data_IF_815980282547
#
_entry.id   IF_815980282547
#
_cell.length_a   1.000
_cell.length_b   1.000
_cell.length_c   1.000
_cell.angle_alpha   90.00
_cell.angle_beta   90.00
_cell.angle_gamma   90.00
#
_symmetry.space_group_name_H-M   'P 1'
#
loop_
_entity.id
_entity.type
_entity.pdbx_description
1 polymer ?
#
# COMPACT_ATOMS: atom_id res chain seq x y z
N UNK A 1 -2.34 30.19 31.49
CA UNK A 1 -2.07 30.14 30.15
C UNK A 1 -1.50 31.04 29.78
N UNK A 2 -1.29 32.07 29.68
CA UNK A 2 -0.78 33.58 29.29
C UNK A 2 1.18 33.07 29.31
N UNK A 3 1.41 33.14 30.23
CA UNK A 3 2.31 32.60 31.09
C UNK A 3 3.30 31.47 29.91
N UNK A 4 2.20 30.21 29.62
CA UNK A 4 3.07 29.24 28.98
C UNK A 4 3.10 29.86 27.65
N UNK A 5 2.07 30.43 27.22
CA UNK A 5 2.09 30.61 25.50
C UNK A 5 3.49 31.69 25.15
N UNK A 6 4.57 32.13 26.22
CA UNK A 6 5.71 33.11 26.09
C UNK A 6 6.40 32.11 25.85
N UNK A 7 6.50 30.86 26.23
CA UNK A 7 7.62 30.11 25.90
C UNK A 7 8.26 29.75 24.85
N UNK A 8 9.70 29.80 24.65
CA UNK A 8 10.53 30.26 23.60
C UNK A 8 9.76 28.78 22.60
N UNK A 9 9.76 27.57 23.12
CA UNK A 9 9.15 26.12 22.52
C UNK A 9 7.85 26.63 21.51
N UNK A 10 6.87 27.45 22.21
CA UNK A 10 5.63 27.74 21.53
C UNK A 10 6.14 29.26 20.83
N UNK A 11 7.35 29.85 20.73
CA UNK A 11 7.11 31.08 19.47
C UNK A 11 7.85 30.12 18.68
N UNK A 12 8.54 29.33 18.93
CA UNK A 12 9.25 28.18 17.55
C UNK A 12 8.26 27.63 17.05
N UNK A 13 7.19 27.10 17.82
CA UNK A 13 6.01 26.40 17.55
C UNK A 13 5.31 26.55 16.42
N UNK A 14 4.78 28.10 16.48
CA UNK A 14 4.38 28.86 15.64
C UNK A 14 4.64 28.77 14.45
N UNK A 15 5.93 28.43 13.66
CA UNK A 15 6.40 28.55 12.76
C UNK A 15 5.59 27.72 11.26
N UNK A 16 5.39 26.59 12.65
CA UNK A 16 5.13 25.37 12.01
C UNK A 16 3.39 25.15 12.25
N UNK A 17 3.10 25.02 13.17
CA UNK A 17 1.92 24.94 13.72
C UNK A 17 1.09 26.05 13.86
N UNK A 18 -0.56 25.94 14.12
CA UNK A 18 -1.75 27.25 13.94
C UNK A 18 -1.34 27.17 15.34
N UNK A 19 -2.12 28.64 15.87
CA UNK A 19 -2.13 28.51 17.09
C UNK A 19 -3.08 27.92 18.00
N UNK A 20 -4.73 27.53 18.15
CA UNK A 20 -5.32 26.50 17.89
C UNK A 20 -4.55 24.95 18.40
N UNK A 21 -4.01 24.31 17.38
CA UNK A 21 -3.18 23.11 17.93
C UNK A 21 -2.31 23.27 18.98
N UNK A 22 -1.36 24.68 18.85
CA UNK A 22 -0.58 25.18 20.20
C UNK A 22 -1.16 24.75 21.12
N UNK A 23 -2.53 25.94 21.58
CA UNK A 23 -3.52 25.98 22.94
C UNK A 23 -4.05 24.58 22.81
N UNK A 24 -4.12 24.09 22.22
CA UNK A 24 -4.84 22.35 22.31
C UNK A 24 -3.75 21.29 23.14
N UNK A 25 -2.80 21.79 22.55
CA UNK A 25 -1.58 20.79 23.22
C UNK A 25 -1.11 21.61 24.63
N UNK A 26 -1.12 22.34 24.99
CA UNK A 26 -0.99 23.41 26.26
C UNK A 26 -2.03 22.43 27.27
N UNK A 27 -3.05 22.82 26.31
CA UNK A 27 -4.81 22.61 27.61
C UNK A 27 -4.62 21.06 27.93
N UNK A 28 -4.32 19.99 26.78
CA UNK A 28 -4.27 18.56 27.12
C UNK A 28 -3.04 18.44 28.49
N UNK A 29 -1.66 18.92 28.22
CA UNK A 29 -1.15 18.55 29.13
C UNK A 29 -1.25 19.11 30.45
N UNK A 30 -1.55 20.62 30.78
CA UNK A 30 -2.74 21.20 32.07
C UNK A 30 -3.67 20.46 32.72
N UNK A 31 -4.50 19.55 31.60
CA UNK A 31 -5.17 18.27 32.06
C UNK A 31 -4.85 17.06 32.93
N UNK A 32 -3.39 16.86 32.03
CA UNK A 32 -2.70 15.70 32.54
C UNK A 32 -1.89 16.00 34.29
N UNK A 33 -1.97 17.17 33.90
CA UNK A 33 -1.08 17.80 35.41
C UNK A 33 -1.98 17.86 36.79
N UNK A 34 -3.86 18.66 35.91
CA UNK A 34 -4.87 18.58 36.84
C UNK A 34 -4.85 17.26 37.56
N UNK A 35 -4.88 15.85 36.78
CA UNK A 35 -5.02 14.87 36.93
C UNK A 35 -3.79 14.22 37.89
N UNK A 36 -2.96 14.67 38.32
CA UNK A 36 -1.74 14.35 38.72
C UNK A 36 -1.02 13.31 37.86
N UNK A 37 -1.14 12.73 36.85
CA UNK A 37 -0.34 12.35 35.80
C UNK A 37 0.82 12.41 35.64
N UNK A 38 1.07 14.10 35.78
CA UNK A 38 2.35 14.91 35.59
C UNK A 38 2.71 15.98 36.30
N UNK A 39 3.94 15.88 36.54
CA UNK A 39 4.80 16.62 38.03
C UNK A 39 4.15 18.50 37.36
N UNK A 40 3.83 19.40 38.21
CA UNK A 40 3.59 20.75 37.84
C UNK A 40 4.64 21.46 37.32
N UNK A 41 5.82 21.15 38.16
CA UNK A 41 7.47 21.54 37.63
C UNK A 41 8.01 20.79 36.40
N UNK A 42 7.58 19.88 36.03
CA UNK A 42 7.22 19.17 34.35
C UNK A 42 6.93 19.97 33.21
N UNK A 43 5.91 20.63 33.25
CA UNK A 43 4.89 21.32 32.56
C UNK A 43 5.64 21.91 31.37
N UNK A 44 6.15 22.64 31.75
CA UNK A 44 7.23 23.81 30.45
C UNK A 44 8.06 22.43 29.71
N UNK A 45 8.70 22.09 30.03
CA UNK A 45 9.25 20.61 29.79
C UNK A 45 8.45 19.81 28.53
N UNK A 46 7.88 19.37 29.36
CA UNK A 46 6.78 18.60 28.65
C UNK A 46 5.75 19.25 27.20
N UNK A 47 5.25 20.51 27.47
CA UNK A 47 4.82 21.41 26.33
C UNK A 47 6.16 21.56 25.21
N UNK A 48 7.12 21.95 25.73
CA UNK A 48 8.27 21.82 24.62
C UNK A 48 8.60 20.83 24.35
N UNK A 49 8.77 19.77 24.41
CA UNK A 49 9.13 18.43 23.86
C UNK A 49 7.59 17.78 23.04
N UNK A 50 6.37 17.88 23.20
CA UNK A 50 5.31 17.62 23.00
C UNK A 50 4.98 18.71 21.39
N UNK A 51 5.30 19.62 21.59
CA UNK A 51 5.78 20.93 20.46
C UNK A 51 6.40 20.31 19.34
N UNK A 52 8.04 19.92 19.89
CA UNK A 52 9.02 19.71 18.93
C UNK A 52 8.60 18.27 18.29
N UNK A 53 7.97 17.31 18.79
CA UNK A 53 7.52 15.93 18.55
C UNK A 53 6.33 15.94 17.54
N UNK A 54 5.31 17.27 17.73
CA UNK A 54 4.21 17.86 16.92
C UNK A 54 4.38 17.78 15.52
N UNK A 55 4.05 17.38 14.17
CA UNK A 55 3.28 17.80 13.61
C UNK A 55 2.57 18.49 12.65
N UNK A 56 2.49 18.55 11.65
CA UNK A 56 1.04 19.26 11.15
C UNK A 56 0.09 18.36 10.31
N UNK A 57 0.50 17.13 10.17
CA UNK A 57 0.21 16.21 9.70
C UNK A 57 0.24 14.79 10.44
N UNK A 58 -0.93 13.92 10.66
CA UNK A 58 -0.69 12.46 11.64
C UNK A 58 0.11 11.45 10.93
N UNK A 59 0.17 11.08 9.41
CA UNK A 59 0.88 10.40 8.93
C UNK A 59 2.34 9.90 9.19
N UNK A 60 3.03 9.16 9.75
CA UNK A 60 4.13 9.01 9.73
C UNK A 60 5.20 7.68 8.48
N UNK A 61 6.11 7.86 8.21
CA UNK A 61 7.29 7.44 7.34
C UNK A 61 7.38 5.84 8.44
N UNK A 62 6.90 4.72 8.03
CA UNK A 62 7.17 3.29 8.32
C UNK A 62 8.17 2.92 7.62
N UNK A 63 9.11 1.71 8.11
CA UNK A 63 10.05 1.34 7.79
C UNK A 63 9.75 -0.09 7.57
N UNK A 64 9.45 -0.47 6.11
CA UNK A 64 8.66 -1.91 5.80
C UNK A 64 9.42 -3.08 5.92
N UNK A 65 9.32 -3.36 6.93
CA UNK A 65 10.19 -5.18 7.47
C UNK A 65 9.76 -5.92 7.37
N UNK A 66 8.17 -6.60 6.63
CA UNK A 66 7.44 -7.22 6.59
C UNK A 66 7.97 -8.12 5.16
N UNK A 67 8.34 -7.97 4.20
CA UNK A 67 8.71 -8.57 2.45
C UNK A 67 7.40 -8.56 2.11
N UNK A 68 6.47 -8.04 2.24
CA UNK A 68 4.81 -7.11 1.82
C UNK A 68 5.45 -5.93 0.67
N UNK A 69 5.45 -6.70 -0.39
CA UNK A 69 5.85 -5.01 -1.00
C UNK A 69 4.80 -3.92 -1.71
N UNK A 70 3.34 -4.46 -1.90
CA UNK A 70 2.50 -3.74 -2.00
C UNK A 70 1.85 -3.75 -0.53
N UNK A 71 2.20 -3.06 0.80
CA UNK A 71 1.10 -3.33 1.73
C UNK A 71 0.35 -2.19 1.54
N UNK A 72 -1.23 -2.88 1.92
CA UNK A 72 -2.27 -2.37 1.81
C UNK A 72 -2.20 -1.22 2.93
N UNK A 73 -1.88 -1.66 4.39
CA UNK A 73 -1.82 -1.17 5.69
C UNK A 73 -0.89 0.23 5.61
N UNK A 74 -0.05 -0.03 4.69
CA UNK A 74 1.14 1.13 4.82
C UNK A 74 1.50 2.03 3.73
N UNK A 75 0.03 2.10 2.75
CA UNK A 75 -0.31 3.27 1.92
C UNK A 75 0.07 2.40 0.27
N UNK A 76 0.54 1.21 0.36
CA UNK A 76 0.72 0.35 -0.69
C UNK A 76 2.22 0.53 -1.27
N UNK A 77 2.16 1.48 -3.07
CA UNK A 77 3.40 1.19 -3.35
C UNK A 77 4.17 2.63 -3.23
N UNK A 78 5.58 2.57 -2.49
CA UNK A 78 6.22 4.41 -2.12
C UNK A 78 6.61 4.74 -3.88
N UNK A 79 6.19 5.87 -3.66
CA UNK A 79 6.97 6.91 -5.05
C UNK A 79 8.23 6.88 -5.38
N UNK A 80 8.48 7.05 -6.72
CA UNK A 80 10.16 6.89 -6.78
C UNK A 80 10.24 8.63 -6.64
N UNK A 81 11.60 8.58 -6.66
CA UNK A 81 12.18 10.31 -6.31
C UNK A 81 11.84 11.00 -6.69
N UNK A 82 11.77 10.70 -8.13
CA UNK A 82 11.54 11.79 -8.96
C UNK A 82 9.83 12.08 -9.42
N UNK A 83 8.95 10.90 -8.82
CA UNK A 83 7.60 11.37 -8.90
C UNK A 83 7.24 12.33 -7.72
N UNK A 84 8.30 12.15 -6.24
CA UNK A 84 8.01 12.94 -5.29
C UNK A 84 8.45 14.16 -5.67
N UNK A 85 9.59 14.68 -6.25
CA UNK A 85 9.72 15.94 -7.38
C UNK A 85 8.93 16.45 -7.98
N UNK A 86 8.33 15.39 -9.12
CA UNK A 86 7.04 16.27 -9.47
C UNK A 86 5.77 16.27 -8.72
N UNK A 87 5.42 15.56 -7.84
CA UNK A 87 4.24 15.85 -6.76
C UNK A 87 4.99 17.36 -6.05
N UNK A 88 5.72 17.62 -5.95
CA UNK A 88 6.45 19.47 -5.27
C UNK A 88 6.54 20.56 -6.21
N UNK A 89 6.98 20.15 -7.41
CA UNK A 89 6.41 20.72 -8.47
C UNK A 89 4.86 21.21 -9.19
N UNK A 90 4.54 20.19 -8.94
CA UNK A 90 2.96 20.50 -8.85
C UNK A 90 2.11 21.12 -7.68
N UNK A 91 3.18 20.86 -6.54
CA UNK A 91 2.05 21.34 -5.67
C UNK A 91 2.12 23.03 -5.31
N UNK A 92 2.71 23.77 -6.08
CA UNK A 92 2.69 25.28 -6.94
C UNK A 92 1.71 25.74 -8.12
N UNK A 93 1.71 26.67 -8.83
CA UNK A 93 0.88 27.46 -9.83
C UNK A 93 1.56 26.56 -10.85
N UNK A 94 0.92 26.07 -11.75
CA UNK A 94 1.65 25.33 -13.22
C UNK A 94 0.33 25.17 -14.04
N UNK A 95 0.75 24.93 -15.48
CA UNK A 95 0.06 25.39 -16.74
C UNK A 95 -0.78 23.98 -16.85
N UNK A 96 -1.38 23.18 -15.86
CA UNK A 96 -1.94 21.77 -16.24
C UNK A 96 -3.53 21.91 -17.05
N UNK A 97 -3.66 23.35 -17.06
CA UNK A 97 -5.04 23.61 -18.13
C UNK A 97 -4.63 24.70 -18.96
N UNK A 98 -3.27 25.62 -19.22
CA UNK A 98 -2.60 26.76 -20.12
C UNK A 98 -1.72 25.91 -21.16
N UNK A 99 -1.76 26.86 -22.11
CA UNK A 99 -0.51 26.90 -23.33
C UNK A 99 0.17 28.39 -23.16
N UNK A 100 1.38 28.19 -22.29
CA UNK A 100 2.45 29.31 -22.11
C UNK A 100 2.55 29.93 -23.01
N UNK A 101 2.60 29.32 -24.68
CA UNK A 101 3.24 29.78 -25.72
C UNK A 101 1.95 30.74 -26.45
N UNK A 102 0.85 30.15 -26.21
CA UNK A 102 -0.27 31.35 -26.89
C UNK A 102 -1.08 32.18 -25.42
N UNK A 103 -0.78 31.84 -24.14
CA UNK A 103 -1.72 32.40 -23.25
C UNK A 103 -2.56 32.23 -23.30
N UNK A 104 -3.77 30.67 -23.86
CA UNK A 104 -5.04 30.38 -23.86
C UNK A 104 -5.15 28.95 -23.21
N UNK A 105 -6.44 28.66 -22.60
CA UNK A 105 -6.96 27.70 -21.78
C UNK A 105 -6.11 26.30 -22.95
N UNK A 106 -5.34 25.90 -22.52
CA UNK A 106 -5.09 24.07 -23.26
C UNK A 106 -6.76 23.46 -22.66
N UNK A 107 -6.73 22.76 -24.29
CA UNK A 107 -7.61 21.02 -23.59
C UNK A 107 -6.80 19.91 -22.92
N UNK A 108 -5.56 19.96 -23.33
CA UNK A 108 -4.73 19.15 -23.06
C UNK A 108 -4.26 18.78 -21.72
N UNK A 109 -5.01 19.00 -20.98
CA UNK A 109 -4.69 18.40 -19.44
C UNK A 109 -4.26 17.14 -19.25
N UNK A 110 -3.04 16.87 -18.66
CA UNK A 110 -2.57 15.70 -18.53
C UNK A 110 -1.77 15.00 -19.72
N UNK A 111 -1.61 15.91 -20.64
CA UNK A 111 -0.71 15.62 -22.36
C UNK A 111 -0.04 14.43 -21.74
N UNK A 112 1.05 15.25 -21.42
CA UNK A 112 2.12 14.01 -20.76
C UNK A 112 2.23 13.06 -19.86
N UNK A 113 1.45 12.79 -19.10
CA UNK A 113 1.22 11.60 -18.46
C UNK A 113 0.49 10.34 -19.25
N UNK A 114 -0.21 11.16 -19.90
CA UNK A 114 -1.33 9.97 -21.38
C UNK A 114 -0.06 9.73 -21.88
N UNK A 115 0.85 10.70 -22.43
CA UNK A 115 1.85 10.50 -23.86
C UNK A 115 2.79 9.30 -23.17
N UNK A 116 3.28 9.37 -21.72
CA UNK A 116 4.18 8.47 -20.95
C UNK A 116 3.36 7.11 -21.13
N UNK A 117 2.08 7.48 -20.54
CA UNK A 117 1.58 5.43 -20.97
C UNK A 117 1.60 5.09 -21.68
N UNK A 118 1.05 5.85 -22.98
CA UNK A 118 1.22 5.32 -24.88
C UNK A 118 2.59 4.64 -25.08
N UNK A 119 3.29 5.84 -24.61
CA UNK A 119 5.25 5.46 -25.23
C UNK A 119 5.15 3.78 -24.45
N UNK A 120 4.71 3.69 -22.61
CA UNK A 120 5.35 2.28 -22.07
C UNK A 120 4.50 1.51 -22.65
N UNK A 121 3.01 1.55 -23.07
CA UNK A 121 1.82 0.14 -23.44
C UNK A 121 1.79 0.77 -25.24
N UNK A 122 2.42 0.53 -26.62
CA UNK A 122 2.24 0.71 -27.58
C UNK A 122 0.56 -0.29 -28.21
N UNK A 123 0.37 -0.86 -27.37
CA UNK A 123 -1.33 -1.55 -27.79
C UNK A 123 -2.11 -0.87 -27.40
N UNK A 124 -2.24 -0.05 -26.96
CA UNK A 124 -3.10 0.86 -26.68
C UNK A 124 -2.71 2.70 -27.35
N UNK A 125 -4.49 2.93 -28.38
CA UNK A 125 -4.62 3.67 -29.20
C UNK A 125 -4.65 5.34 -28.42
N UNK A 126 -5.24 4.90 -27.03
CA UNK A 126 -5.88 5.88 -26.23
C UNK A 126 -5.95 6.05 -24.70
N UNK A 127 -5.44 6.92 -23.69
CA UNK A 127 -5.11 6.61 -22.58
C UNK A 127 -6.37 7.83 -21.99
N UNK A 128 -6.92 7.24 -20.31
CA UNK A 128 -7.82 8.36 -19.69
C UNK A 128 -7.08 7.92 -18.16
N UNK A 129 -6.83 8.60 -17.20
CA UNK A 129 -6.21 8.62 -16.14
C UNK A 129 -7.37 9.24 -15.02
N UNK A 130 -7.70 8.85 -13.79
CA UNK A 130 -8.91 9.29 -13.44
C UNK A 130 -8.31 8.58 -11.67
N UNK A 131 -9.19 9.45 -10.77
CA UNK A 131 -8.54 9.51 -8.97
C UNK A 131 -7.97 7.91 -9.34
N UNK A 132 -8.80 6.63 -9.12
CA UNK A 132 -8.49 5.26 -8.79
C UNK A 132 -8.67 3.75 -9.57
N UNK A 133 -8.39 2.90 -9.90
CA UNK A 133 -9.37 1.54 -10.48
C UNK A 133 -11.17 1.73 -10.40
N UNK A 134 -11.29 1.67 -8.93
CA UNK A 134 -12.58 1.73 -8.30
C UNK A 134 -13.69 2.50 -9.22
N UNK A 135 -13.05 4.26 -9.90
CA UNK A 135 -13.26 5.31 -10.20
C UNK A 135 -12.99 4.69 -11.93
N UNK A 136 -12.36 4.62 -12.15
CA UNK A 136 -12.62 3.99 -13.39
C UNK A 136 -13.36 2.75 -14.10
N UNK A 137 -13.45 2.14 -13.19
CA UNK A 137 -14.63 0.43 -13.67
C UNK A 137 -15.74 1.44 -13.42
N UNK A 138 -16.12 2.34 -12.80
CA UNK A 138 -17.31 2.52 -12.23
C UNK A 138 -17.52 3.98 -14.02
N UNK A 139 -16.74 4.27 -14.19
CA UNK A 139 -16.83 5.31 -15.70
C UNK A 139 -16.58 4.41 -16.37
N UNK A 140 -16.12 3.26 -16.84
CA UNK A 140 -16.12 2.37 -17.93
C UNK A 140 -17.43 1.66 -18.18
N UNK A 141 -17.91 1.05 -17.37
CA UNK A 141 -19.45 0.47 -17.13
C UNK A 141 -20.48 1.66 -17.69
N UNK A 142 -20.35 2.69 -16.88
CA UNK A 142 -21.23 3.83 -16.91
C UNK A 142 -21.07 4.81 -18.88
N UNK A 143 -20.06 4.21 -19.36
CA UNK A 143 -20.09 5.25 -20.22
C UNK A 143 -19.77 4.37 -21.56
N UNK A 144 -20.05 2.97 -21.10
CA UNK A 144 -20.01 2.04 -22.38
C UNK A 144 -21.39 1.04 -22.45
N UNK A 145 -22.21 1.07 -21.70
CA UNK A 145 -22.72 0.09 -21.26
C UNK A 145 -24.45 0.99 -20.58
N UNK A 146 -24.64 2.42 -20.79
CA UNK A 146 -25.32 3.33 -20.32
C UNK A 146 -26.90 2.67 -20.15
N UNK A 147 -27.41 2.49 -19.07
CA UNK A 147 -28.55 1.98 -18.75
C UNK A 147 -28.78 0.51 -19.57
N UNK A 148 -27.74 -0.43 -19.82
CA UNK A 148 -27.79 -2.00 -20.32
C UNK A 148 -26.98 -2.28 -19.63
N UNK A 149 -27.45 -3.90 -19.39
CA UNK A 149 -26.62 -4.96 -19.10
C UNK A 149 -24.92 -5.00 -19.34
N UNK A 150 -23.93 -5.61 -17.89
CA UNK A 150 -22.53 -5.93 -18.37
C UNK A 150 -22.43 -7.38 -17.85
N UNK A 151 -22.45 -8.35 -19.00
CA UNK A 151 -22.41 -9.37 -18.20
C UNK A 151 -20.85 -9.82 -17.77
N UNK A 152 -20.66 -10.37 -16.48
CA UNK A 152 -19.98 -11.00 -15.78
C UNK A 152 -19.81 -12.57 -15.35
N UNK A 153 -18.66 -13.43 -15.22
CA UNK A 153 -18.47 -14.25 -14.45
C UNK A 153 -18.49 -14.42 -12.72
N UNK A 154 -19.35 -15.40 -12.54
CA UNK A 154 -19.81 -15.62 -11.03
C UNK A 154 -18.48 -15.38 -10.27
N UNK A 155 -17.31 -16.40 -10.95
CA UNK A 155 -16.09 -16.39 -10.75
C UNK A 155 -14.82 -15.20 -10.01
N UNK A 156 -15.86 -14.20 -11.10
CA UNK A 156 -14.70 -12.88 -10.99
C UNK A 156 -15.60 -11.36 -10.23
N UNK A 157 -16.56 -12.19 -9.27
CA UNK A 157 -17.38 -11.04 -8.91
C UNK A 157 -16.52 -11.19 -7.41
N UNK A 158 -15.44 -10.40 -7.12
CA UNK A 158 -14.88 -9.91 -6.28
C UNK A 158 -15.17 -8.55 -4.91
N UNK A 159 -14.60 -9.19 -3.76
CA UNK A 159 -15.06 -8.18 -2.50
C UNK A 159 -13.04 -8.23 -2.80
N UNK A 160 -13.30 -6.56 -2.37
CA UNK A 160 -11.71 -5.64 -2.38
C UNK A 160 -11.94 -5.22 -0.92
N UNK A 161 -11.25 -5.88 0.07
CA UNK A 161 -11.00 -4.79 0.87
C UNK A 161 -11.56 -4.31 1.71
N UNK A 162 -12.15 -4.17 3.18
CA UNK A 162 -13.31 -3.16 3.93
C UNK A 162 -14.45 -3.32 3.46
N UNK A 163 -15.04 -4.34 2.31
CA UNK A 163 -16.39 -4.55 2.24
C UNK A 163 -16.84 -4.45 1.01
N UNK A 164 -15.84 -3.45 0.03
CA UNK A 164 -16.31 -2.88 -1.28
C UNK A 164 -16.31 -3.94 -2.37
N UNK A 165 -17.63 -4.13 -3.08
CA UNK A 165 -18.15 -5.24 -4.07
C UNK A 165 -18.06 -4.44 -5.19
N UNK A 166 -17.74 -5.07 -5.97
CA UNK A 166 -17.97 -4.57 -7.46
C UNK A 166 -19.03 -4.79 -8.06
N UNK A 167 -20.00 -5.52 -7.52
CA UNK A 167 -21.45 -5.51 -8.10
C UNK A 167 -22.09 -4.18 -7.53
N UNK A 168 -22.02 -4.02 -6.27
CA UNK A 168 -22.51 -2.75 -6.08
C UNK A 168 -21.91 -1.20 -6.26
N UNK A 169 -20.56 -1.51 -6.96
CA UNK A 169 -20.08 0.12 -7.38
C UNK A 169 -20.79 -0.09 -8.55
N UNK A 170 -20.94 -0.80 -9.34
CA UNK A 170 -21.50 -1.09 -10.89
C UNK A 170 -22.67 -0.35 -11.04
N UNK A 171 -23.71 -1.17 -10.10
CA UNK A 171 -25.12 -1.20 -10.01
C UNK A 171 -25.30 0.38 -9.50
N UNK A 172 -24.31 0.81 -8.66
CA UNK A 172 -24.81 2.57 -8.02
C UNK A 172 -24.76 3.28 -9.26
N UNK A 173 -24.13 3.36 -10.45
CA UNK A 173 -24.85 3.50 -12.08
C UNK A 173 -26.26 3.04 -12.22
N UNK A 174 -26.52 3.68 -13.76
CA UNK A 174 -27.75 2.84 -14.42
C UNK A 174 -27.42 1.71 -14.50
N UNK A 175 -25.72 1.50 -14.39
CA UNK A 175 -25.88 -0.33 -15.58
C UNK A 175 -26.55 -1.34 -14.73
N UNK A 176 -26.89 -2.58 -15.12
CA UNK A 176 -26.92 -3.12 -14.31
C UNK A 176 -26.20 -4.98 -14.60
N UNK A 177 -25.43 -5.83 -13.29
CA UNK A 177 -24.84 -6.87 -13.92
C UNK A 177 -25.85 -7.99 -14.00
N UNK A 178 -25.26 -8.48 -15.53
CA UNK A 178 -26.11 -10.06 -15.36
C UNK A 178 -24.89 -11.36 -15.74
N UNK A 179 -24.86 -12.07 -14.34
CA UNK A 179 -23.83 -13.47 -14.07
C UNK A 179 -24.05 -14.16 -14.71
N UNK A 180 -22.99 -15.09 -15.22
CA UNK A 180 -22.81 -16.86 -16.07
C UNK A 180 -21.70 -17.35 -15.46
N UNK A 181 -22.15 -18.55 -15.80
CA UNK A 181 -21.10 -19.43 -15.11
C UNK A 181 -21.60 -20.01 -13.30
N UNK A 182 -20.93 -20.52 -13.47
CA UNK A 182 -20.81 -20.81 -11.67
C UNK A 182 -19.37 -20.27 -10.82
N UNK A 183 -19.52 -20.43 -9.71
CA UNK A 183 -18.08 -19.80 -9.00
C UNK A 183 -16.83 -20.41 -9.50
N UNK A 184 -16.68 -21.37 -9.71
CA UNK A 184 -15.16 -22.12 -10.60
C UNK A 184 -15.28 -22.52 -11.32
N UNK A 185 -16.42 -22.53 -12.35
CA UNK A 185 -16.35 -22.45 -13.98
C UNK A 185 -17.03 -21.60 -14.87
N UNK A 186 -16.57 -21.20 -15.78
CA UNK A 186 -17.18 -20.12 -16.91
C UNK A 186 -17.31 -20.60 -18.64
N UNK A 187 -17.65 -20.88 -18.20
CA UNK A 187 -17.45 -21.49 -20.18
C UNK A 187 -18.05 -20.00 -21.57
N UNK A 188 -17.18 -20.12 -22.46
CA UNK A 188 -18.03 -19.61 -23.73
C UNK A 188 -19.43 -19.13 -23.64
N UNK A 189 -20.05 -20.23 -23.87
CA UNK A 189 -21.57 -20.80 -24.53
C UNK A 189 -22.42 -19.68 -23.19
N UNK A 190 -21.89 -19.59 -21.88
CA UNK A 190 -22.60 -19.49 -20.50
C UNK A 190 -22.32 -17.66 -21.29
N UNK A 191 -21.41 -17.25 -21.47
CA UNK A 191 -21.78 -15.44 -22.37
C UNK A 191 -22.22 -15.00 -23.53
N UNK A 192 -22.46 -16.56 -24.37
CA UNK A 192 -23.04 -16.40 -25.42
C UNK A 192 -25.04 -16.39 -25.04
N UNK A 193 -24.82 -17.11 -24.34
CA UNK A 193 -26.49 -17.18 -24.17
C UNK A 193 -26.73 -16.44 -23.41
N UNK A 194 -25.76 -15.75 -22.77
CA UNK A 194 -26.36 -14.23 -21.76
C UNK A 194 -26.84 -13.04 -22.70
N UNK A 195 -25.86 -12.68 -23.81
CA UNK A 195 -26.73 -11.94 -24.50
C UNK A 195 -27.56 -11.35 -25.31
N UNK A 196 -28.01 -10.62 -24.89
CA UNK A 196 -29.15 -9.65 -25.71
C UNK A 196 -28.77 -8.39 -26.09
N UNK A 197 -29.78 -7.85 -26.95
CA UNK A 197 -30.48 -6.36 -27.44
C UNK A 197 -30.09 -5.55 -26.00
N UNK A 198 -30.23 -5.82 -24.91
CA UNK A 198 -30.00 -5.26 -23.45
C UNK A 198 -28.76 -5.04 -23.28
N UNK A 199 -27.53 -6.11 -23.51
CA UNK A 199 -26.47 -6.00 -23.42
C UNK A 199 -25.24 -5.03 -24.03
N UNK A 200 -24.82 -3.82 -22.87
CA UNK A 200 -23.89 -3.22 -23.44
C UNK A 200 -22.34 -3.35 -23.57
N UNK A 201 -22.01 -4.49 -22.88
CA UNK A 201 -20.52 -4.91 -22.54
C UNK A 201 -20.19 -6.14 -22.11
N UNK A 202 -18.98 -6.97 -21.94
CA UNK A 202 -18.50 -8.15 -21.72
C UNK A 202 -17.17 -7.47 -20.14
N UNK A 203 -17.62 -7.86 -18.99
CA UNK A 203 -16.66 -7.15 -18.21
C UNK A 203 -15.82 -8.63 -17.63
N UNK A 204 -14.72 -8.47 -17.97
CA UNK A 204 -13.54 -9.38 -16.99
C UNK A 204 -12.89 -8.84 -16.23
N UNK A 205 -13.03 -9.64 -15.07
CA UNK A 205 -11.62 -9.17 -13.82
C UNK A 205 -11.18 -10.19 -13.83
N UNK A 206 -9.87 -9.62 -13.35
CA UNK A 206 -8.90 -10.41 -12.52
C UNK A 206 -8.90 -10.45 -11.26
N UNK A 207 -8.52 -11.85 -10.93
CA UNK A 207 -8.79 -11.98 -9.02
C UNK A 207 -7.59 -11.68 -8.47
N UNK A 208 -7.21 -10.21 -8.49
CA UNK A 208 -5.69 -10.02 -8.32
C UNK A 208 -5.18 -10.12 -6.13
N UNK A 209 -6.83 -10.50 -5.71
CA UNK A 209 -6.81 -10.37 -4.48
C UNK A 209 -6.66 -11.84 -3.88
N UNK A 210 -7.19 -13.09 -4.64
CA UNK A 210 -7.28 -14.31 -3.79
C UNK A 210 -6.85 -15.12 -5.26
N UNK A 211 -6.61 -16.33 -4.58
CA UNK A 211 -6.72 -17.52 -5.92
C UNK A 211 -7.50 -18.43 -6.20
N UNK A 212 -8.35 -19.17 -7.16
CA UNK A 212 -8.91 -20.45 -7.02
C UNK A 212 -8.28 -21.34 -7.80
N UNK A 213 -8.36 -22.53 -7.03
CA UNK A 213 -7.62 -23.77 -7.56
C UNK A 213 -8.20 -25.05 -7.62
N UNK A 214 -7.91 -25.80 -7.66
CA UNK A 214 -8.97 -26.95 -8.57
C UNK A 214 -9.38 -27.24 -9.71
N UNK A 215 -10.73 -27.61 -9.64
CA UNK A 215 -11.62 -28.23 -10.86
C UNK A 215 -12.47 -26.76 -11.28
N UNK A 216 -11.63 -25.30 -12.07
CA UNK A 216 -11.72 -24.17 -12.36
C UNK A 216 -11.53 -23.91 -13.34
N UNK A 217 -12.24 -23.45 -14.23
CA UNK A 217 -12.63 -23.14 -15.83
C UNK A 217 -12.52 -21.66 -16.00
N UNK A 218 -11.89 -20.33 -16.59
CA UNK A 218 -12.45 -19.28 -17.01
C UNK A 218 -12.18 -19.02 -18.49
N UNK A 219 -12.46 -18.17 -19.18
CA UNK A 219 -12.68 -17.79 -20.74
C UNK A 219 -11.27 -16.61 -20.79
N UNK A 220 -10.73 -16.70 -21.63
CA UNK A 220 -9.45 -16.00 -22.45
C UNK A 220 -10.14 -14.79 -22.62
N UNK A 221 -9.55 -13.52 -22.64
CA UNK A 221 -9.94 -12.20 -23.06
C UNK A 221 -10.35 -12.50 -25.13
N UNK A 222 -9.34 -13.26 -25.51
CA UNK A 222 -8.98 -13.26 -27.12
C UNK A 222 -10.11 -14.39 -27.19
N UNK A 223 -11.02 -14.67 -26.84
CA UNK A 223 -12.35 -15.98 -27.06
C UNK A 223 -13.32 -14.55 -26.58
N UNK A 224 -13.07 -14.14 -25.26
CA UNK A 224 -14.47 -13.03 -25.16
C UNK A 224 -14.54 -12.27 -26.31
N UNK A 225 -13.32 -11.47 -26.86
CA UNK A 225 -13.19 -10.43 -27.54
C UNK A 225 -14.24 -11.16 -28.60
N UNK A 226 -13.62 -12.11 -29.83
CA UNK A 226 -13.99 -12.20 -30.79
C UNK A 226 -16.13 -12.45 -30.79
N UNK A 227 -16.03 -13.62 -29.15
CA UNK A 227 -17.52 -13.22 -29.14
C UNK A 227 -18.33 -11.44 -28.96
N UNK A 228 -17.74 -10.73 -28.43
CA UNK A 228 -17.87 -9.37 -28.37
C UNK A 228 -17.97 -8.74 -29.18
N UNK A 229 -17.16 -8.79 -30.28
CA UNK A 229 -17.30 -8.42 -31.75
C UNK A 229 -18.58 -8.97 -32.71
N UNK A 230 -18.77 -10.05 -32.63
CA UNK A 230 -19.75 -10.63 -33.52
C UNK A 230 -20.89 -10.34 -33.08
N UNK A 231 -21.73 -9.18 -31.11
CA UNK A 231 -22.73 -9.11 -31.15
C UNK A 231 -22.43 -7.46 -31.13
N UNK A 232 -21.43 -7.05 -31.52
CA UNK A 232 -20.93 -5.38 -31.46
C UNK A 232 -20.98 -4.94 -30.06
N UNK A 233 -20.38 -5.88 -29.07
CA UNK A 233 -20.68 -5.14 -27.73
C UNK A 233 -19.00 -5.02 -27.63
N UNK A 234 -18.59 -4.15 -26.22
CA UNK A 234 -17.46 -3.66 -25.56
C UNK A 234 -16.81 -5.06 -24.72
N UNK A 235 -15.71 -5.20 -24.81
CA UNK A 235 -15.27 -5.87 -23.76
C UNK A 235 -14.03 -5.25 -23.35
N UNK A 236 -14.55 -4.75 -21.49
CA UNK A 236 -14.21 -4.25 -20.47
C UNK A 236 -12.86 -5.52 -19.69
N UNK A 237 -11.80 -5.23 -19.50
CA UNK A 237 -10.80 -5.69 -18.87
C UNK A 237 -10.20 -4.96 -17.61
N UNK A 238 -10.62 -5.45 -16.33
CA UNK A 238 -10.20 -4.96 -15.05
C UNK A 238 -9.36 -5.84 -14.60
N UNK A 239 -7.66 -5.49 -14.37
CA UNK A 239 -6.81 -6.39 -14.01
C UNK A 239 -6.40 -5.73 -12.44
N UNK A 240 -6.55 -4.55 -12.13
CA UNK A 240 -6.23 -4.08 -10.46
C UNK A 240 -4.74 -4.02 -10.32
N UNK A 241 -4.10 -4.86 -10.92
CA UNK A 241 -2.53 -5.03 -10.14
C UNK A 241 -1.70 -3.93 -10.47
N UNK A 242 -1.52 -2.98 -12.24
CA UNK A 242 -1.29 -2.19 -12.71
C UNK A 242 0.54 -2.75 -13.27
N UNK A 243 0.64 -3.92 -14.17
CA UNK A 243 1.47 -4.32 -15.30
C UNK A 243 1.20 -3.65 -16.46
N UNK A 244 2.37 -2.88 -16.95
CA UNK A 244 2.25 -2.46 -18.13
C UNK A 244 2.49 -3.07 -19.57
N UNK A 245 3.69 -4.08 -18.70
CA UNK A 245 4.00 -5.15 -19.68
C UNK A 245 3.88 -6.49 -18.89
N UNK A 246 4.36 -7.63 -19.72
CA UNK A 246 4.82 -8.87 -18.67
C UNK A 246 5.82 -8.50 -17.98
N UNK A 247 5.92 -9.15 -16.78
CA UNK A 247 7.08 -9.03 -15.71
C UNK A 247 7.53 -10.76 -15.54
N UNK A 248 9.06 -11.31 -16.00
CA UNK A 248 8.98 -12.41 -15.77
C UNK A 248 9.11 -13.12 -14.53
N UNK A 249 9.35 -12.25 -13.57
CA UNK A 249 9.56 -12.26 -11.80
C UNK A 249 7.13 -12.80 -11.45
N UNK A 250 6.85 -12.06 -12.36
CA UNK A 250 5.80 -12.74 -12.24
C UNK A 250 4.74 -13.01 -13.38
N UNK A 251 4.84 -14.73 -13.78
CA UNK A 251 4.40 -15.18 -15.15
C UNK A 251 3.33 -15.08 -15.23
N UNK A 252 2.47 -15.56 -13.70
CA UNK A 252 1.09 -15.70 -14.12
C UNK A 252 0.07 -14.48 -13.81
N UNK A 253 0.65 -13.45 -13.37
CA UNK A 253 -0.01 -12.16 -13.38
C UNK A 253 -0.30 -11.78 -14.88
N UNK A 254 -1.02 -10.90 -15.34
CA UNK A 254 -1.59 -10.35 -16.59
C UNK A 254 -0.70 -8.81 -16.54
N UNK A 255 -0.84 -8.86 -17.39
CA UNK A 255 -0.58 -7.25 -18.02
C UNK A 255 -1.15 -6.31 -18.63
N UNK A 256 -1.15 -4.99 -19.00
CA UNK A 256 -1.93 -4.29 -19.77
C UNK A 256 -1.83 -4.66 -21.39
N UNK A 257 -0.53 -4.72 -21.79
CA UNK A 257 0.02 -4.62 -22.95
C UNK A 257 -1.11 -6.16 -23.70
N UNK A 258 -0.66 -7.23 -23.45
CA UNK A 258 -1.33 -8.18 -23.59
C UNK A 258 -2.92 -8.52 -23.70
N UNK A 259 -2.91 -8.31 -22.65
CA UNK A 259 -4.44 -7.94 -22.63
C UNK A 259 -5.11 -6.89 -23.91
N UNK A 260 -4.57 -6.03 -24.21
CA UNK A 260 -5.20 -5.09 -25.69
C UNK A 260 -4.43 -5.93 -26.60
N UNK A 261 -3.71 -6.25 -27.36
CA UNK A 261 -3.26 -7.17 -27.83
C UNK A 261 -4.18 -8.41 -28.23
N UNK A 262 -4.48 -8.65 -27.10
CA UNK A 262 -5.91 -10.00 -26.99
C UNK A 262 -7.20 -9.33 -27.51
N UNK A 263 -6.84 -8.07 -27.51
CA UNK A 263 -8.54 -7.20 -28.59
C UNK A 263 -9.53 -6.52 -26.98
N UNK A 264 -8.62 -6.44 -25.80
CA UNK A 264 -9.62 -5.91 -25.12
C UNK A 264 -10.10 -4.06 -25.63
N UNK A 265 -11.35 -3.58 -25.54
CA UNK A 265 -11.72 -2.42 -25.91
C UNK A 265 -10.92 -1.82 -25.06
N UNK A 266 -10.82 -2.01 -23.86
CA UNK A 266 -10.28 -1.11 -22.21
C UNK A 266 -9.92 -1.68 -21.40
N UNK A 267 -8.62 -1.69 -20.51
CA UNK A 267 -7.94 -2.16 -19.72
C UNK A 267 -7.76 -1.33 -18.57
N UNK A 268 -8.20 -1.53 -17.64
CA UNK A 268 -7.86 -0.82 -16.35
C UNK A 268 -6.57 -1.58 -15.38
N UNK A 269 -6.23 -0.76 -15.01
CA UNK A 269 -5.67 -0.94 -13.84
C UNK A 269 -5.17 0.09 -12.50
N UNK A 270 -4.56 -0.10 -11.75
CA UNK A 270 -4.20 0.86 -10.44
C UNK A 270 -2.83 1.29 -10.31
N UNK A 271 -2.55 2.47 -10.33
CA UNK A 271 -1.33 3.10 -10.30
C UNK A 271 -0.27 2.55 -9.13
N UNK A 272 -1.13 2.62 -7.91
CA UNK A 272 -0.43 2.42 -6.76
C UNK A 272 -0.22 1.31 -6.04
N UNK A 273 0.02 0.35 -6.79
CA UNK A 273 -0.25 -1.37 -7.10
C UNK A 273 1.69 -1.46 -7.87
N UNK A 274 1.49 -2.39 -9.15
CA UNK A 274 2.61 -2.94 -9.36
C UNK A 274 3.37 -2.31 -10.28
N UNK A 275 2.80 -1.05 -10.82
CA UNK A 275 2.67 0.09 -11.42
C UNK A 275 4.25 0.96 -10.34
N UNK A 276 3.93 1.01 -9.41
CA UNK A 276 4.94 1.83 -8.24
C UNK A 276 5.04 3.15 -8.80
N UNK A 277 3.94 3.76 -9.03
CA UNK A 277 3.36 5.10 -9.22
C UNK A 277 2.47 5.61 -7.85
N UNK A 278 1.48 6.81 -8.19
CA UNK A 278 0.43 6.72 -6.85
C UNK A 278 -0.74 6.48 -7.33
N UNK A 279 -1.46 6.91 -6.49
CA UNK A 279 -3.02 6.24 -6.47
C UNK A 279 -3.51 7.12 -8.06
N UNK A 280 -4.07 5.92 -8.70
CA UNK A 280 -4.59 6.43 -9.81
C UNK A 280 -5.29 4.95 -10.75
N UNK A 281 -6.80 5.56 -11.31
CA UNK A 281 -7.27 4.62 -12.66
C UNK A 281 -6.33 5.21 -13.87
N UNK A 282 -5.79 4.06 -13.95
CA UNK A 282 -5.22 3.97 -15.68
C UNK A 282 -6.04 3.25 -16.53
N UNK A 283 -7.07 3.70 -17.50
CA UNK A 283 -7.60 3.29 -18.59
C UNK A 283 -6.50 3.22 -19.65
N UNK A 284 -6.37 2.33 -20.68
CA UNK A 284 -6.31 2.25 -21.67
C UNK A 284 -6.83 1.31 -22.56
N UNK A 285 -7.04 2.02 -23.63
CA UNK A 285 -7.83 1.27 -24.82
C UNK A 285 -8.23 1.92 -26.00
N UNK A 286 -8.73 1.41 -26.48
CA UNK A 286 -9.21 1.98 -28.41
C UNK A 286 -9.67 3.56 -28.47
N UNK A 287 -9.08 4.19 -29.38
CA UNK A 287 -9.49 5.78 -28.84
C UNK A 287 -10.89 5.70 -29.12
N UNK A 288 -11.37 4.58 -29.66
CA UNK A 288 -13.50 4.78 -29.68
C UNK A 288 -14.04 5.22 -28.39
N UNK A 289 -13.70 4.31 -27.63
CA UNK A 289 -13.76 3.70 -26.02
C UNK A 289 -13.67 4.70 -25.19
N UNK A 290 -12.36 4.90 -25.26
CA UNK A 290 -11.90 6.17 -24.68
C UNK A 290 -12.32 7.40 -24.69
N UNK A 291 -12.77 7.62 -26.19
CA UNK A 291 -13.32 9.14 -26.37
C UNK A 291 -14.58 9.20 -25.61
N UNK A 292 -15.81 7.86 -25.46
CA UNK A 292 -16.74 7.92 -25.37
C UNK A 292 -16.65 7.94 -23.37
N UNK A 293 -15.82 7.38 -22.94
CA UNK A 293 -15.46 7.82 -21.18
C UNK A 293 -15.25 9.37 -21.27
N UNK A 294 -14.03 9.66 -22.03
CA UNK A 294 -13.97 10.91 -21.60
C UNK A 294 -15.24 12.13 -21.84
N UNK A 295 -16.09 11.82 -22.62
CA UNK A 295 -17.42 12.01 -22.68
C UNK A 295 -18.40 12.03 -21.91
N UNK A 296 -18.49 11.37 -20.93
CA UNK A 296 -19.05 11.00 -19.94
C UNK A 296 -19.20 12.24 -18.90
N UNK A 297 -20.32 12.11 -18.36
CA UNK A 297 -20.31 12.67 -17.13
C UNK A 297 -19.66 13.33 -16.09
N UNK A 298 -19.45 11.62 -15.70
CA UNK A 298 -18.81 11.24 -14.20
C UNK A 298 -17.24 11.38 -14.24
N UNK A 299 -16.59 11.74 -15.47
CA UNK A 299 -14.93 11.90 -16.03
C UNK A 299 -14.36 13.13 -15.56
N UNK A 300 -15.79 14.20 -15.33
CA UNK A 300 -15.24 15.17 -14.45
C UNK A 300 -15.49 14.66 -13.23
N UNK A 301 -16.42 13.82 -12.30
CA UNK A 301 -16.33 13.54 -11.24
C UNK A 301 -15.15 12.94 -10.34
N UNK A 302 -14.73 12.07 -11.59
CA UNK A 302 -13.49 11.26 -11.03
C UNK A 302 -12.38 11.91 -11.44
N UNK A 303 -12.48 13.15 -12.08
CA UNK A 303 -10.81 13.78 -12.60
C UNK A 303 -9.91 13.50 -11.34
N UNK A 304 -8.68 12.65 -11.44
CA UNK A 304 -7.57 13.20 -11.14
C UNK A 304 -7.16 14.42 -10.40
N UNK A 305 -6.43 15.09 -9.66
CA UNK A 305 -5.65 16.22 -9.39
C UNK A 305 -4.69 16.01 -10.15
N UNK A 306 -3.99 17.37 -9.96
CA UNK A 306 -2.70 18.10 -10.76
C UNK A 306 -1.41 16.84 -10.04
N UNK A 307 -1.11 17.21 -9.03
CA UNK A 307 -0.27 16.36 -7.73
C UNK A 307 0.27 15.07 -8.89
N UNK A 308 -1.19 14.21 -8.68
CA UNK A 308 -0.64 12.53 -8.50
C UNK A 308 -0.97 12.60 -10.17
N UNK A 309 -1.32 13.23 -10.89
CA UNK A 309 -0.74 13.35 -12.60
C UNK A 309 -0.10 13.55 -13.31
N UNK A 310 1.03 14.69 -11.97
CA UNK A 310 3.02 14.65 -12.73
C UNK A 310 3.39 14.01 -11.59
N UNK A 311 3.01 12.80 -10.68
CA UNK A 311 3.88 12.34 -10.25
C UNK A 311 3.80 10.67 -11.33
N UNK A 312 2.12 10.75 -11.47
CA UNK A 312 2.13 9.66 -12.15
C UNK A 312 3.11 9.22 -13.45
N UNK A 313 2.99 10.50 -14.42
CA UNK A 313 3.84 10.90 -15.58
C UNK A 313 5.29 10.42 -15.19
N UNK A 314 5.96 11.27 -14.09
CA UNK A 314 7.26 10.82 -13.53
C UNK A 314 7.35 9.74 -13.04
N UNK A 315 6.79 8.75 -12.47
CA UNK A 315 6.80 7.40 -12.36
C UNK A 315 6.94 6.35 -13.54
N UNK A 316 5.91 6.69 -14.64
CA UNK A 316 5.94 5.67 -15.59
C UNK A 316 7.64 5.69 -16.56
N UNK A 317 8.01 7.08 -16.67
CA UNK A 317 8.91 7.72 -17.33
C UNK A 317 10.30 7.43 -16.99
N UNK A 318 10.47 7.07 -15.12
CA UNK A 318 11.40 6.80 -14.50
C UNK A 318 12.08 4.67 -14.37
N UNK A 319 13.33 4.81 -14.67
CA UNK A 319 13.61 3.51 -15.41
C UNK A 319 13.24 2.68 -13.99
N UNK A 320 13.18 2.73 -13.20
CA UNK A 320 12.86 1.93 -11.64
C UNK A 320 12.17 3.01 -10.73
N UNK A 321 11.61 2.04 -9.42
CA UNK A 321 10.81 1.75 -8.68
C UNK A 321 11.02 1.26 -7.13
N UNK A 322 10.86 1.75 -6.31
CA UNK A 322 10.65 0.55 -4.88
C UNK A 322 9.93 -0.66 -5.28
N UNK A 323 8.78 -1.06 -6.25
CA UNK A 323 8.25 -2.12 -6.22
C UNK A 323 9.05 -3.19 -7.82
N UNK A 324 9.62 -2.58 -8.54
CA UNK A 324 10.70 -3.04 -9.23
C UNK A 324 12.11 -3.60 -8.43
N UNK A 325 12.35 -2.47 -7.55
CA UNK A 325 13.62 -2.75 -7.31
C UNK A 325 13.00 -4.07 -6.09
N UNK A 326 11.99 -4.04 -5.34
CA UNK A 326 11.89 -5.26 -4.52
C UNK A 326 11.52 -6.47 -5.42
N UNK A 327 10.50 -6.92 -6.26
CA UNK A 327 10.66 -7.67 -7.13
C UNK A 327 11.94 -8.56 -7.76
N UNK A 328 12.81 -7.45 -8.38
CA UNK A 328 13.85 -7.95 -8.94
C UNK A 328 15.19 -7.77 -7.84
N UNK A 329 15.20 -7.62 -6.78
CA UNK A 329 16.00 -7.39 -5.70
C UNK A 329 17.58 -8.76 -6.27
N UNK A 330 18.73 -8.07 -6.41
CA UNK A 330 19.56 -9.12 -6.04
C UNK A 330 19.56 -10.20 -5.33
N UNK A 331 19.62 -11.70 -5.05
CA UNK A 331 19.91 -12.23 -4.31
C UNK A 331 21.18 -12.46 -3.26
N UNK A 332 22.18 -11.93 -4.15
CA UNK A 332 23.34 -11.96 -3.36
C UNK A 332 23.33 -10.71 -2.58
N UNK A 333 22.98 -9.54 -2.71
CA UNK A 333 23.10 -8.38 -1.98
C UNK A 333 21.51 -8.60 -1.47
N UNK A 334 20.95 -9.09 -1.27
CA UNK A 334 19.86 -9.16 -0.96
C UNK A 334 20.19 -10.41 0.99
N UNK A 335 20.84 -11.47 0.54
CA UNK A 335 21.87 -12.12 1.50
C UNK A 335 22.39 -11.31 2.33
N UNK A 336 23.43 -10.79 1.73
CA UNK A 336 24.57 -10.25 2.25
C UNK A 336 23.61 -9.46 2.97
N UNK A 337 22.66 -8.17 2.80
CA UNK A 337 22.61 -7.34 3.73
C UNK A 337 21.55 -7.84 4.46
N UNK A 338 20.49 -8.75 4.64
CA UNK A 338 20.62 -9.45 5.72
C UNK A 338 21.30 -10.40 6.54
N UNK A 339 22.58 -11.07 6.51
CA UNK A 339 23.65 -11.38 6.95
C UNK A 339 23.82 -10.41 8.14
N UNK A 340 24.44 -9.19 7.37
CA UNK A 340 24.69 -7.98 8.27
C UNK A 340 23.41 -7.23 9.00
N UNK A 341 22.42 -7.70 8.92
CA UNK A 341 21.85 -6.78 10.15
C UNK A 341 21.68 -8.24 10.79
N UNK A 342 21.38 -9.61 11.01
CA UNK A 342 21.24 -10.55 11.69
C UNK A 342 22.64 -10.77 12.62
N UNK A 343 24.09 -10.08 12.12
CA UNK A 343 25.13 -10.33 12.87
C UNK A 343 25.11 -9.02 13.84
N UNK A 344 24.78 -7.81 13.42
CA UNK A 344 24.79 -6.65 13.81
C UNK A 344 23.64 -6.44 15.42
N UNK A 345 22.37 -7.72 14.98
CA UNK A 345 21.39 -7.16 15.86
C UNK A 345 21.15 -8.52 16.79
N UNK A 346 21.92 -9.75 16.43
CA UNK A 346 22.00 -11.33 17.18
C UNK A 346 21.17 -11.93 16.82
N UNK A 347 20.57 -11.95 15.85
CA UNK A 347 19.24 -12.57 15.11
C UNK A 347 19.77 -13.45 14.27
N UNK A 348 18.72 -14.55 13.87
CA UNK A 348 19.48 -15.47 12.80
C UNK A 348 18.81 -15.15 11.51
N UNK A 349 19.00 -15.67 10.95
CA UNK A 349 18.78 -16.14 9.10
C UNK A 349 18.06 -17.05 8.43
N UNK A 350 16.55 -16.61 8.60
CA UNK A 350 16.18 -17.81 8.28
C UNK A 350 15.47 -17.75 6.44
N UNK A 351 15.18 -18.90 5.97
CA UNK A 351 14.67 -19.14 4.38
C UNK A 351 13.14 -18.49 4.60
N UNK A 352 12.69 -17.20 4.01
CA UNK A 352 11.53 -16.49 3.82
C UNK A 352 11.48 -16.08 2.89
N UNK A 353 9.74 -16.45 2.49
CA UNK A 353 9.21 -15.88 1.56
C UNK A 353 8.24 -14.63 1.70
N UNK A 354 8.83 -13.64 0.53
CA UNK A 354 8.34 -12.49 0.70
C UNK A 354 7.06 -12.60 -0.33
N UNK A 355 6.13 -11.51 -0.34
CA UNK A 355 4.70 -11.27 -1.19
C UNK A 355 4.89 -10.07 -2.12
N UNK A 356 4.17 -10.23 -3.09
CA UNK A 356 3.20 -8.91 -3.92
C UNK A 356 2.88 -8.37 -2.76
N UNK A 357 1.80 -8.78 -2.37
CA UNK A 357 0.71 -8.24 -1.34
C UNK A 357 -1.05 -7.93 -2.01
N UNK A 358 -1.11 -6.93 -1.60
CA UNK A 358 -2.48 -6.54 -1.98
C UNK A 358 -2.85 -6.01 -3.36
N UNK A 359 -3.31 -6.94 -4.28
CA UNK A 359 -3.81 -6.19 -5.51
C UNK A 359 -2.68 -6.74 -6.75
N UNK A 360 -2.66 -7.68 -6.69
CA UNK A 360 -1.29 -8.68 -7.68
C UNK A 360 -1.08 -9.83 -7.16
N UNK A 361 -0.64 -10.78 -8.11
CA UNK A 361 0.17 -12.03 -8.08
C UNK A 361 -0.03 -12.81 -6.65
N UNK A 362 -1.39 -12.87 -6.36
CA UNK A 362 -2.12 -13.41 -5.03
C UNK A 362 -1.26 -14.78 -4.38
N UNK A 363 -0.82 -14.90 -3.51
CA UNK A 363 -0.27 -16.20 -2.91
C UNK A 363 0.97 -16.01 -3.52
N UNK A 364 1.55 -15.55 -4.52
CA UNK A 364 2.74 -16.06 -5.20
C UNK A 364 4.20 -15.97 -4.48
N UNK A 365 4.71 -16.65 -4.16
CA UNK A 365 5.99 -16.75 -3.25
C UNK A 365 7.02 -16.04 -3.83
N UNK A 366 7.59 -15.08 -3.12
CA UNK A 366 9.30 -14.17 -3.82
C UNK A 366 10.03 -15.03 -2.92
N UNK A 367 10.47 -16.15 -3.42
CA UNK A 367 11.99 -16.57 -2.77
C UNK A 367 12.52 -15.52 -2.31
N UNK A 368 13.30 -16.08 -0.69
CA UNK A 368 14.60 -15.43 0.22
C UNK A 368 14.62 -15.07 1.07
N UNK A 369 15.07 -14.50 2.21
CA UNK A 369 15.31 -14.40 3.67
C UNK A 369 15.22 -13.69 4.07
N UNK A 370 15.39 -13.94 6.15
CA UNK A 370 14.84 -12.66 6.66
C UNK A 370 15.64 -13.07 7.99
N UNK A 371 15.66 -11.84 8.68
CA UNK A 371 16.52 -12.16 10.17
C UNK A 371 14.96 -12.37 11.16
N UNK A 372 15.02 -13.38 11.78
CA UNK A 372 14.53 -14.11 12.84
C UNK A 372 15.20 -13.05 13.91
N UNK A 373 14.35 -12.43 14.85
CA UNK A 373 14.35 -11.85 16.07
C UNK A 373 13.29 -12.41 17.64
N UNK A 374 13.37 -12.42 18.45
CA UNK A 374 12.53 -12.43 19.57
C UNK A 374 11.04 -11.69 19.00
N UNK A 375 9.83 -12.81 19.63
CA UNK A 375 8.43 -11.96 18.97
C UNK A 375 8.65 -10.14 20.11
N UNK A 376 9.01 -10.43 20.83
CA UNK A 376 9.06 -9.45 22.22
C UNK A 376 9.08 -8.33 21.36
N UNK A 377 10.04 -8.30 20.38
CA UNK A 377 10.60 -6.74 19.93
C UNK A 377 9.81 -6.53 19.03
N UNK A 378 9.16 -6.85 18.39
CA UNK A 378 7.41 -6.71 17.19
C UNK A 378 6.79 -5.97 17.71
N UNK A 379 6.43 -5.61 18.94
CA UNK A 379 5.68 -4.43 19.31
C UNK A 379 6.12 -3.48 19.65
N UNK A 380 7.18 -3.01 20.77
CA UNK A 380 8.14 -2.35 20.62
C UNK A 380 8.87 -1.21 19.15
N UNK A 381 8.95 -2.30 18.61
CA UNK A 381 9.71 -1.62 17.09
C UNK A 381 8.34 -1.03 16.33
N UNK A 382 7.22 -1.31 16.54
CA UNK A 382 5.81 -0.52 16.07
C UNK A 382 6.05 0.95 16.74
N UNK A 383 6.56 1.01 17.57
CA UNK A 383 6.66 2.13 18.33
C UNK A 383 7.82 2.44 18.40
N UNK A 384 8.87 2.57 17.74
CA UNK A 384 9.93 3.25 17.71
C UNK A 384 10.00 4.45 16.61
N UNK A 385 10.80 5.09 16.46
CA UNK A 385 11.27 6.30 15.81
C UNK A 385 11.84 6.39 15.14
N UNK A 386 12.35 5.99 13.58
CA UNK A 386 10.53 5.54 13.06
C UNK A 386 10.41 4.30 13.29
N UNK A 387 8.73 4.09 13.12
CA UNK A 387 8.46 3.12 13.27
C UNK A 387 8.73 2.04 12.64
N UNK A 388 9.36 0.87 12.44
CA UNK A 388 9.48 -0.89 11.83
C UNK A 388 8.03 -1.35 11.95
N UNK A 389 7.47 -2.52 11.30
CA UNK A 389 6.66 -3.11 11.03
C UNK A 389 7.21 -3.94 10.61
N UNK A 390 7.55 -5.26 11.25
CA UNK A 390 8.12 -6.22 10.86
C UNK A 390 6.97 -7.63 11.11
N UNK A 391 7.06 -8.58 10.33
CA UNK A 391 6.28 -9.43 10.18
C UNK A 391 6.14 -10.64 11.93
N UNK A 392 5.14 -11.15 12.56
CA UNK A 392 5.29 -12.34 13.59
C UNK A 392 4.79 -13.01 12.51
N UNK A 393 5.78 -14.65 12.95
CA UNK A 393 5.46 -15.73 12.20
C UNK A 393 5.90 -16.36 13.51
N UNK A 394 5.63 -17.66 13.59
CA UNK A 394 5.67 -18.99 14.36
C UNK A 394 6.74 -18.44 15.97
N UNK A 395 6.42 -17.50 16.41
CA UNK A 395 7.02 -17.18 17.82
C UNK A 395 8.10 -16.18 17.69
N UNK A 396 8.18 -15.73 16.72
CA UNK A 396 9.48 -14.78 16.07
C UNK A 396 8.89 -14.09 15.78
N UNK A 397 9.41 -12.43 15.51
CA UNK A 397 9.95 -10.98 14.98
C UNK A 397 10.73 -11.47 13.55
N UNK A 398 10.17 -11.74 12.79
CA UNK A 398 10.65 -11.67 11.39
C UNK A 398 11.15 -10.23 10.68
N UNK A 399 12.42 -9.73 10.71
CA UNK A 399 12.73 -8.73 9.36
C UNK A 399 12.81 -9.04 8.28
N UNK A 400 12.28 -8.35 7.19
CA UNK A 400 12.62 -8.84 5.78
C UNK A 400 13.21 -7.34 5.21
N UNK A 401 14.04 -7.57 4.23
CA UNK A 401 14.99 -6.13 3.99
C UNK A 401 14.65 -6.02 2.89
N UNK A 402 13.59 -6.87 1.50
CA UNK A 402 13.34 -6.90 0.57
C UNK A 402 12.82 -5.44 0.46
N UNK A 403 11.63 -4.65 1.02
CA UNK A 403 10.89 -3.41 1.07
C UNK A 403 11.39 -2.46 2.01
N UNK A 404 12.61 -2.63 1.86
CA UNK A 404 13.47 -1.56 2.84
C UNK A 404 14.75 -0.86 2.03
N UNK A 405 14.25 0.19 1.48
CA UNK A 405 15.67 0.94 0.59
C UNK A 405 16.90 0.44 1.45
N UNK A 406 18.07 0.56 0.72
CA UNK A 406 19.51 -0.12 0.98
C UNK A 406 20.18 1.14 1.90
N UNK A 407 19.75 2.51 1.16
CA UNK A 407 20.23 3.40 2.13
C UNK A 407 19.86 3.69 3.51
N UNK A 408 18.25 2.94 3.92
CA UNK A 408 17.55 3.17 4.96
C UNK A 408 18.05 1.89 6.05
N UNK A 409 19.16 0.82 5.69
CA UNK A 409 19.52 -0.41 6.10
C UNK A 409 20.42 0.27 7.62
N UNK A 410 21.28 1.44 7.47
CA UNK A 410 21.87 1.49 9.17
C UNK A 410 20.55 2.17 10.06
N UNK A 411 19.63 3.15 9.20
CA UNK A 411 18.60 3.74 10.43
C UNK A 411 17.67 2.23 10.59
N UNK A 412 17.48 1.04 10.03
CA UNK A 412 16.82 -0.29 10.36
C UNK A 412 17.56 -0.87 11.96
N UNK A 413 19.21 -0.92 11.08
CA UNK A 413 19.62 -1.34 12.68
C UNK A 413 19.79 -0.22 13.68
N UNK A 414 20.21 1.07 13.92
CA UNK A 414 19.90 1.70 14.93
C UNK A 414 18.72 1.59 15.61
N UNK A 415 17.49 1.56 14.93
CA UNK A 415 16.08 1.45 15.66
C UNK A 415 16.01 0.21 16.36
N UNK A 416 16.53 -1.57 15.67
CA UNK A 416 16.13 -2.53 16.53
C UNK A 416 16.77 -2.34 17.52
N UNK A 417 18.28 -1.84 17.58
CA UNK A 417 19.42 -2.00 18.63
C UNK A 417 19.16 -0.68 19.73
N UNK A 418 18.59 0.16 19.71
CA UNK A 418 17.79 0.96 20.44
C UNK A 418 16.45 0.32 21.13
N UNK A 419 15.55 -0.27 20.63
CA UNK A 419 14.57 -1.16 21.39
C UNK A 419 15.06 -2.72 22.05
N UNK A 420 15.91 -3.13 21.62
CA UNK A 420 16.86 -3.85 22.43
C UNK A 420 17.36 -3.15 23.54
N UNK A 421 18.31 -2.31 23.80
CA UNK A 421 18.62 -1.57 24.79
C UNK A 421 17.47 -1.27 25.68
N UNK A 422 16.84 -0.80 25.62
CA UNK A 422 14.92 -0.31 26.22
C UNK A 422 14.95 -1.60 27.04
N UNK A 423 14.62 -2.67 26.14
CA UNK A 423 14.37 -3.56 26.88
C UNK A 423 15.14 -4.54 27.93
N UNK A 424 16.22 -4.42 27.34
CA UNK A 424 17.02 -5.11 28.39
C UNK A 424 17.55 -4.01 29.74
N UNK A 425 17.37 -2.64 29.72
CA UNK A 425 17.18 -1.93 30.90
C UNK A 425 15.92 -1.95 31.37
N UNK A 426 14.81 -2.41 31.02
CA UNK A 426 13.93 -2.56 31.88
C UNK A 426 13.67 -4.39 32.56
N UNK A 427 14.29 -4.70 32.04
CA UNK A 427 14.32 -6.46 32.20
C UNK A 427 15.40 -5.85 33.31
N UNK A 428 16.18 -5.43 34.01
CA UNK A 428 17.43 -5.43 34.88
C UNK A 428 16.62 -4.86 36.21
N UNK A 429 15.95 -4.84 36.79
CA UNK A 429 15.20 -4.18 38.08
C UNK A 429 14.67 -6.00 38.45
N UNK A 430 13.71 -6.45 37.12
CA UNK A 430 12.97 -7.72 37.46
C UNK A 430 13.96 -8.53 37.92
N UNK A 431 14.98 -9.07 36.85
CA UNK A 431 16.49 -9.90 37.45
C UNK A 431 16.99 -9.96 38.35
N UNK A 432 17.00 -8.36 39.07
CA UNK A 432 17.40 -8.10 40.38
C UNK A 432 16.92 -8.32 41.50
N UNK A 433 15.61 -8.44 41.31
CA UNK A 433 14.67 -8.59 42.05
C UNK A 433 14.25 -10.19 42.36
N UNK A 434 14.68 -11.03 41.91
CA UNK A 434 14.60 -12.82 41.46
C UNK A 434 15.94 -13.19 41.82
N UNK A 435 17.20 -12.47 42.01
CA UNK A 435 18.38 -12.98 42.34
C UNK A 435 18.15 -12.76 43.63
N UNK A 436 17.77 -11.19 44.41
CA UNK A 436 17.63 -11.09 45.71
C UNK A 436 16.66 -12.08 46.05
N UNK A 437 15.82 -12.89 45.84
CA UNK A 437 14.76 -13.60 46.49
C UNK A 437 15.22 -15.21 46.20
N UNK A 438 16.10 -15.44 45.69
CA UNK A 438 17.14 -16.72 44.94
C UNK A 438 17.75 -16.84 46.36
N UNK A 439 18.60 -15.26 46.81
CA UNK A 439 19.68 -15.41 47.46
C UNK A 439 18.68 -15.63 49.19
N UNK A 440 17.41 -14.97 49.29
CA UNK A 440 17.08 -14.94 50.59
C UNK A 440 16.70 -16.53 50.79
N UNK A 441 15.84 -17.19 49.64
CA UNK A 441 15.36 -18.53 49.84
C UNK A 441 16.91 -19.20 50.72
N UNK A 442 18.24 -19.55 49.40
CA UNK A 442 19.11 -19.83 49.13
C UNK A 442 19.83 -19.83 51.22
N UNK A 443 19.46 -18.71 51.77
CA UNK A 443 20.34 -18.30 53.36
C UNK A 443 19.23 -18.63 54.13
N UNK A 444 17.79 -18.85 53.76
CA UNK A 444 16.87 -19.91 55.00
C UNK A 444 17.12 -21.16 55.15
N UNK A 445 17.38 -21.71 53.77
CA UNK A 445 17.57 -23.19 53.63
C UNK A 445 19.04 -23.66 54.46
N UNK A 446 19.86 -22.85 54.48
CA UNK A 446 21.62 -22.72 55.35
C UNK A 446 21.35 -22.70 56.62
N UNK A 447 20.41 -21.56 56.92
CA UNK A 447 19.61 -21.60 58.64
C UNK A 447 19.37 -22.99 58.96
N UNK A 448 18.22 -23.65 58.65
CA UNK A 448 17.22 -24.20 58.97
C UNK A 448 18.12 -25.62 58.84
N UNK A 449 19.36 -25.81 58.04
CA UNK A 449 20.03 -26.88 57.97
C UNK A 449 21.27 -27.11 59.30
N UNK A 450 21.34 -25.87 60.41
CA UNK A 450 22.12 -25.35 61.13
C UNK A 450 22.08 -25.72 62.70
N UNK A 451 20.55 -25.79 62.54
CA UNK A 451 20.09 -26.28 64.18
C UNK A 451 20.04 -27.23 64.34
N UNK A 452 21.34 -27.96 65.39
CA UNK A 452 21.32 -29.38 66.02
C UNK A 452 20.23 -29.21 66.62
N UNK A 453 19.78 -30.68 66.60
CA UNK A 453 18.31 -31.14 67.56
C UNK A 453 19.21 -31.61 69.15
N UNK A 454 18.28 -30.67 69.47
CA UNK A 454 18.42 -31.23 70.95
C UNK A 454 16.63 -31.69 71.40
N UNK A 455 17.30 -33.19 71.45
CA UNK A 455 16.10 -34.42 71.59
C UNK A 455 17.32 -35.56 72.24
N UNK A 456 17.93 -35.11 73.73
CA UNK A 456 17.42 -36.38 74.42
C UNK A 456 17.83 -36.48 75.56
N UNK A 457 17.39 -35.88 76.48
CA UNK A 457 17.29 -36.87 77.89
C UNK A 457 15.92 -36.23 79.09
#
# INVERSE_FOLDING_TARGET
>A
MDQLLQLPAVEHARQRLAEHTIRATIKNILADARRGAIAVDSIAERIAENLRAQQPFALHPVLNATGVIIHTNLGRAPLPPAAVEALQAAASYTDVEMDLASGKRSKNRGAGATQALLDACPAAEDALIVNNGASALLLATAALAPNQEVIISRGELIEIGAGFRLPELIESTATRLREVGATNRTHLADYDNAITADTGAILKVHPSNFRMEGFTAAVGVDKLRQLARTHGKYLIVDLGSGLLTHDPALPEEPDIHSQLAAGADVVIASGDKLLGGPQAGIVLGSAEAIAKMKKHPLARAVRIDKLRLNALQAAVTTPSNAVQDALHIDPQCYRERTQALADVTGGRVLAHDGRVGGGGAPEYPLPGVAVALPESLAAPLRQASPPVLARVHDGQCVVDVRCVPEEQDELLVQTIRGVQAQQAQQAQPARQAQRNQHNQHASQHTQRTQQPSQEAN
#
